data_IF_221405250251
#
_entry.id   IF_221405250251
#
_cell.length_a   1.000
_cell.length_b   1.000
_cell.length_c   1.000
_cell.angle_alpha   90.00
_cell.angle_beta   90.00
_cell.angle_gamma   90.00
#
_symmetry.space_group_name_H-M   'P 1'
#
loop_
_entity.id
_entity.type
_entity.pdbx_description
1 polymer ?
#
# COMPACT_ATOMS: atom_id res chain seq x y z
N UNK A 1 -20.57 -20.24 -1.43
CA UNK A 1 -20.28 -20.05 -2.86
C UNK A 1 -19.26 -20.93 -3.21
N UNK A 2 -19.06 -21.31 -4.07
CA UNK A 2 -17.55 -22.02 -4.66
C UNK A 2 -17.00 -21.53 -5.91
N UNK A 3 -16.40 -20.50 -5.69
CA UNK A 3 -15.81 -19.48 -6.99
C UNK A 3 -15.23 -19.93 -7.86
N UNK A 4 -15.36 -21.10 -8.97
CA UNK A 4 -14.25 -21.53 -9.98
C UNK A 4 -13.58 -20.05 -11.06
N UNK A 5 -12.57 -19.65 -10.75
CA UNK A 5 -12.10 -19.11 -11.56
C UNK A 5 -11.30 -20.15 -13.28
N UNK A 6 -11.58 -19.48 -14.18
CA UNK A 6 -11.44 -20.16 -15.58
C UNK A 6 -10.25 -20.05 -16.11
N UNK A 7 -9.59 -21.61 -16.36
CA UNK A 7 -7.78 -21.80 -16.26
C UNK A 7 -7.22 -21.89 -15.51
N UNK A 8 -7.81 -21.70 -14.15
CA UNK A 8 -6.77 -22.02 -12.53
C UNK A 8 -6.92 -22.77 -11.73
N UNK A 9 -6.25 -23.65 -11.93
CA UNK A 9 -6.60 -25.10 -11.33
C UNK A 9 -6.47 -24.52 -9.62
N UNK A 10 -7.19 -25.54 -9.26
CA UNK A 10 -7.81 -25.39 -7.58
C UNK A 10 -6.75 -25.71 -6.37
N UNK A 11 -6.16 -25.07 -5.94
CA UNK A 11 -5.29 -25.19 -4.56
C UNK A 11 -3.77 -24.88 -5.81
N UNK A 12 -3.62 -24.56 -7.16
CA UNK A 12 -2.48 -24.41 -7.51
C UNK A 12 -1.78 -23.14 -6.88
N UNK A 13 -0.27 -22.73 -6.90
CA UNK A 13 0.18 -21.64 -7.18
C UNK A 13 -0.49 -20.44 -7.16
N UNK A 14 -1.22 -20.59 -8.44
CA UNK A 14 -1.85 -19.47 -9.22
C UNK A 14 -2.80 -19.21 -8.44
N UNK A 15 -3.37 -20.34 -8.00
CA UNK A 15 -4.49 -19.55 -7.20
C UNK A 15 -4.44 -18.54 -6.05
N UNK A 16 -3.07 -19.79 -5.28
CA UNK A 16 -2.77 -18.86 -3.99
C UNK A 16 -2.11 -17.19 -4.11
N UNK A 17 -1.71 -17.29 -5.16
CA UNK A 17 -1.08 -15.48 -5.70
C UNK A 17 -2.68 -14.88 -5.78
N UNK A 18 -3.49 -15.30 -6.86
CA UNK A 18 -4.67 -14.24 -6.96
C UNK A 18 -4.90 -14.14 -5.48
N UNK A 19 -5.34 -15.20 -4.42
CA UNK A 19 -5.76 -15.01 -2.93
C UNK A 19 -4.89 -13.99 -2.33
N UNK A 20 -3.71 -14.00 -2.66
CA UNK A 20 -2.73 -13.11 -1.89
C UNK A 20 -2.55 -11.27 -2.65
N UNK A 21 -3.13 -11.18 -4.13
CA UNK A 21 -3.14 -10.33 -4.49
C UNK A 21 -4.72 -9.48 -3.92
N UNK A 22 -5.80 -10.45 -4.30
CA UNK A 22 -7.05 -9.99 -3.55
C UNK A 22 -7.12 -9.70 -2.12
N UNK A 23 -6.13 -10.14 -1.20
CA UNK A 23 -6.44 -9.59 0.06
C UNK A 23 -5.49 -8.22 -0.04
N UNK A 24 -4.53 -8.25 -0.67
CA UNK A 24 -3.43 -6.75 -0.54
C UNK A 24 -4.50 -5.61 -0.77
N UNK A 25 -4.93 -5.75 -2.08
CA UNK A 25 -6.04 -5.14 -2.55
C UNK A 25 -7.27 -4.80 -1.77
N UNK A 26 -8.17 -5.47 -1.23
CA UNK A 26 -9.01 -4.87 -0.29
C UNK A 26 -8.57 -4.59 1.12
N UNK A 27 -7.53 -5.11 1.47
CA UNK A 27 -7.08 -5.07 2.73
C UNK A 27 -6.39 -3.19 2.44
N UNK A 28 -5.18 -3.02 1.52
CA UNK A 28 -5.06 -1.76 1.13
C UNK A 28 -5.95 -0.69 1.66
N UNK A 29 -7.75 -1.22 0.73
CA UNK A 29 -8.80 0.12 0.82
C UNK A 29 -8.94 0.35 2.10
N UNK A 30 -8.84 -0.51 2.82
CA UNK A 30 -9.02 -0.04 4.07
C UNK A 30 -8.08 0.80 4.56
N UNK A 31 -6.73 0.10 4.77
CA UNK A 31 -5.59 0.85 5.31
C UNK A 31 -6.12 2.55 4.90
N UNK A 32 -5.89 2.54 3.91
CA UNK A 32 -5.82 3.94 3.20
C UNK A 32 -7.25 4.76 3.44
N UNK A 33 -8.37 4.15 3.49
CA UNK A 33 -9.35 5.06 4.42
C UNK A 33 -9.31 5.61 5.76
N UNK A 34 -8.55 5.06 6.28
CA UNK A 34 -8.22 4.71 7.83
C UNK A 34 -7.11 6.14 7.91
N UNK A 35 -6.41 6.66 6.89
CA UNK A 35 -5.52 8.12 6.38
C UNK A 35 -6.30 9.31 6.01
N UNK A 36 -7.41 8.34 5.24
CA UNK A 36 -8.50 9.69 4.57
C UNK A 36 -9.27 10.20 5.80
N UNK A 37 -9.96 9.06 7.09
CA UNK A 37 -10.53 9.28 8.30
C UNK A 37 -9.72 10.57 9.00
N UNK A 38 -8.66 9.87 9.26
CA UNK A 38 -7.14 10.97 10.10
C UNK A 38 -7.61 12.49 9.15
N UNK A 39 -7.50 12.80 7.55
CA UNK A 39 -7.18 13.87 6.98
C UNK A 39 -8.71 14.75 7.27
N UNK A 40 -9.77 13.90 7.22
CA UNK A 40 -10.80 14.31 7.36
C UNK A 40 -11.07 14.73 8.94
N UNK A 41 -10.39 13.89 10.30
CA UNK A 41 -10.47 14.93 11.60
C UNK A 41 -9.58 15.76 11.54
N UNK A 42 -8.33 15.97 10.96
CA UNK A 42 -7.93 17.57 11.25
C UNK A 42 -8.42 18.52 10.23
N UNK A 43 -8.92 18.33 8.84
CA UNK A 43 -9.67 19.23 8.23
C UNK A 43 -10.95 19.84 8.86
N UNK A 44 -12.01 19.15 9.67
CA UNK A 44 -13.19 19.03 10.26
C UNK A 44 -12.64 20.14 11.79
N UNK A 45 -11.52 19.93 12.56
CA UNK A 45 -11.03 20.52 13.86
C UNK A 45 -10.40 21.44 13.81
N UNK A 46 -9.81 21.75 12.79
CA UNK A 46 -8.48 22.73 12.69
C UNK A 46 -9.20 23.87 11.46
N UNK A 47 -10.29 23.87 11.22
CA UNK A 47 -11.31 24.57 10.36
C UNK A 47 -10.79 25.99 10.06
N UNK A 48 -10.07 26.56 8.94
CA UNK A 48 -9.83 27.81 8.50
C UNK A 48 -7.89 27.92 9.11
N UNK A 49 -7.16 27.05 9.85
CA UNK A 49 -5.48 26.96 9.71
C UNK A 49 -5.15 26.88 8.29
N UNK A 50 -3.83 27.52 8.15
CA UNK A 50 -3.39 28.03 6.74
C UNK A 50 -2.76 26.93 5.84
N UNK A 51 -2.53 25.74 6.90
CA UNK A 51 -1.94 24.31 6.66
C UNK A 51 -3.47 23.94 5.81
N UNK A 52 -4.50 23.62 5.81
CA UNK A 52 -5.86 23.47 5.14
C UNK A 52 -5.62 24.24 3.76
N UNK A 53 -5.36 23.87 2.89
CA UNK A 53 -5.69 24.74 1.49
C UNK A 53 -6.17 23.79 0.72
N UNK A 54 -5.39 22.20 0.37
CA UNK A 54 -6.19 21.30 -0.43
C UNK A 54 -6.47 19.89 0.12
N UNK A 55 -7.47 19.11 0.00
CA UNK A 55 -7.18 17.65 1.08
C UNK A 55 -6.76 16.76 -0.29
N UNK A 56 -5.29 16.43 0.60
CA UNK A 56 -4.62 15.42 -0.26
C UNK A 56 -5.28 14.27 -0.50
N UNK A 57 -5.23 14.20 -2.05
CA UNK A 57 -5.87 12.38 -2.44
C UNK A 57 -5.40 11.14 -2.85
N UNK A 58 -3.80 11.39 -2.46
CA UNK A 58 -3.16 10.58 -3.28
C UNK A 58 -2.08 9.91 -1.66
N UNK A 59 -1.76 8.45 -1.79
CA UNK A 59 -0.78 8.08 -0.57
C UNK A 59 0.35 9.18 -0.25
N UNK A 60 1.47 9.68 -0.88
CA UNK A 60 2.62 10.83 -0.62
C UNK A 60 2.16 11.73 -0.66
N UNK A 61 0.77 12.62 -0.90
CA UNK A 61 0.47 13.74 -0.88
C UNK A 61 -0.24 13.97 0.34
N UNK A 62 -1.03 12.77 0.98
CA UNK A 62 -1.78 12.40 2.38
C UNK A 62 -0.06 12.41 3.71
N UNK A 63 0.94 11.28 3.39
CA UNK A 63 1.81 11.62 4.10
C UNK A 63 2.80 12.39 4.42
N UNK A 64 3.07 13.50 3.63
CA UNK A 64 3.29 14.99 3.43
C UNK A 64 2.68 15.94 3.97
N UNK A 65 1.23 15.46 3.74
CA UNK A 65 0.03 16.59 4.80
C UNK A 65 0.40 16.34 6.26
N UNK A 66 0.36 14.96 6.66
CA UNK A 66 -0.26 14.84 7.76
C UNK A 66 1.20 14.48 8.48
N UNK A 67 2.29 14.76 8.29
CA UNK A 67 3.73 15.04 8.66
C UNK A 67 3.87 16.39 9.09
N UNK A 68 3.23 17.37 8.04
CA UNK A 68 3.45 18.66 8.30
C UNK A 68 2.35 19.00 9.36
N UNK A 69 1.04 18.72 9.10
CA UNK A 69 0.04 18.63 10.60
C UNK A 69 0.76 18.67 11.68
N UNK A 70 1.21 17.23 12.14
CA UNK A 70 1.68 17.03 13.11
C UNK A 70 2.93 17.32 13.82
N UNK A 71 3.76 18.19 12.30
CA UNK A 71 4.89 19.07 13.45
C UNK A 71 4.14 20.34 13.35
N UNK A 72 3.02 20.96 12.95
CA UNK A 72 3.03 22.44 12.88
C UNK A 72 1.71 23.15 13.69
N UNK A 73 0.78 22.05 13.72
CA UNK A 73 -0.30 22.09 14.27
C UNK A 73 0.06 21.44 16.16
N UNK A 74 -0.06 22.66 16.79
CA UNK A 74 0.29 22.07 18.77
C UNK A 74 -0.20 21.40 19.47
N UNK A 75 -1.31 21.41 19.06
CA UNK A 75 -2.50 20.30 19.36
C UNK A 75 -2.53 18.11 19.08
N UNK A 76 -1.24 18.52 18.11
CA UNK A 76 -1.48 17.42 17.38
C UNK A 76 0.05 16.75 17.44
N UNK A 77 1.05 17.45 18.49
CA UNK A 77 2.58 16.92 18.90
C UNK A 77 2.51 16.31 19.74
N UNK A 78 1.19 15.72 20.59
CA UNK A 78 1.30 14.95 21.24
C UNK A 78 1.03 13.25 20.70
N UNK A 79 0.92 13.27 19.17
CA UNK A 79 0.92 12.53 18.26
C UNK A 79 2.05 12.24 17.49
N UNK A 80 3.47 13.05 17.74
CA UNK A 80 3.91 12.92 16.50
C UNK A 80 5.21 11.51 16.86
N UNK A 81 5.53 11.18 18.05
CA UNK A 81 6.05 10.03 18.31
C UNK A 81 5.28 8.52 17.38
N UNK A 82 3.88 8.49 17.17
CA UNK A 82 3.24 7.59 16.94
C UNK A 82 2.72 7.89 15.30
N UNK A 83 2.94 9.49 14.35
CA UNK A 83 2.88 9.39 13.19
C UNK A 83 3.95 9.24 12.64
N UNK A 84 5.91 9.26 13.04
CA UNK A 84 6.51 9.39 12.69
C UNK A 84 7.29 7.71 12.70
N UNK A 85 6.33 6.61 13.55
CA UNK A 85 6.38 5.05 13.12
C UNK A 85 5.38 4.89 12.18
N UNK A 86 4.13 5.78 12.09
CA UNK A 86 3.41 5.19 11.49
C UNK A 86 3.05 5.57 9.82
N UNK A 87 3.73 6.50 9.30
CA UNK A 87 3.78 7.21 8.46
C UNK A 87 4.57 6.17 7.31
N UNK A 88 5.92 6.09 7.78
CA UNK A 88 6.93 5.37 7.00
C UNK A 88 6.52 4.34 6.77
N UNK A 89 5.68 3.16 7.54
CA UNK A 89 4.97 2.10 7.21
C UNK A 89 4.16 2.52 6.20
N UNK A 90 2.95 3.21 6.50
CA UNK A 90 2.09 3.39 5.28
C UNK A 90 2.89 3.76 4.14
N UNK A 91 4.22 4.46 4.04
CA UNK A 91 4.84 4.49 2.60
C UNK A 91 5.44 3.50 1.80
N UNK A 92 5.99 2.16 2.87
CA UNK A 92 6.64 1.13 2.85
C UNK A 92 5.93 -0.08 2.31
N UNK A 93 4.83 0.04 2.72
CA UNK A 93 3.58 -0.98 2.88
C UNK A 93 2.60 -0.09 1.31
N UNK A 94 2.60 0.92 1.06
CA UNK A 94 2.32 1.40 -0.34
C UNK A 94 2.97 1.11 -1.18
N UNK A 95 4.03 1.07 -1.44
CA UNK A 95 5.35 0.56 -2.65
C UNK A 95 5.12 -0.63 -2.66
N UNK A 96 5.14 -1.51 -1.57
CA UNK A 96 5.15 -2.79 -1.98
C UNK A 96 4.29 -3.62 -2.80
N UNK A 97 2.63 -3.06 -2.35
CA UNK A 97 1.32 -3.43 -2.81
C UNK A 97 1.76 -2.79 -4.03
N UNK A 98 2.18 -1.61 -4.39
CA UNK A 98 2.09 -0.55 -6.05
C UNK A 98 3.13 -1.98 -6.84
N UNK A 99 4.03 -2.54 -6.44
CA UNK A 99 4.57 -3.40 -7.16
C UNK A 99 3.95 -4.61 -6.80
N UNK A 100 3.08 -5.19 -6.54
CA UNK A 100 2.45 -6.70 -6.67
C UNK A 100 1.10 -5.81 -7.79
N UNK A 101 0.54 -4.83 -7.92
CA UNK A 101 -1.03 -4.67 -8.51
C UNK A 101 -0.55 -4.24 -10.14
N UNK A 102 1.07 -3.63 -9.91
CA UNK A 102 0.84 -2.93 -10.95
C UNK A 102 2.26 -3.99 -12.11
N UNK A 103 2.91 -4.99 -11.29
CA UNK A 103 3.97 -5.65 -12.20
C UNK A 103 2.72 -6.84 -12.82
N UNK A 104 3.56 -7.22 -13.88
CA UNK A 104 2.84 -8.13 -14.72
C UNK A 104 3.83 -9.34 -14.16
N UNK A 105 3.26 -10.78 -14.40
CA UNK A 105 4.11 -11.83 -14.05
C UNK A 105 4.88 -12.52 -15.01
N UNK A 106 6.02 -11.92 -15.00
CA UNK A 106 6.94 -12.53 -15.92
C UNK A 106 7.09 -14.22 -16.18
N UNK A 107 7.76 -14.49 -14.96
CA UNK A 107 7.59 -16.42 -15.05
C UNK A 107 7.17 -16.74 -13.79
N UNK A 108 6.48 -18.35 -13.87
CA UNK A 108 6.31 -18.69 -12.99
C UNK A 108 7.06 -20.16 -12.41
N UNK A 109 8.46 -19.79 -11.44
CA UNK A 109 8.96 -21.11 -10.80
C UNK A 109 8.39 -22.53 -10.14
N UNK A 110 7.44 -22.90 -10.64
CA UNK A 110 6.81 -23.98 -10.21
C UNK A 110 7.29 -25.33 -9.20
N UNK A 111 8.53 -25.19 -9.28
CA UNK A 111 9.54 -25.66 -8.14
C UNK A 111 9.44 -25.41 -6.67
N UNK A 112 9.24 -23.99 -6.64
CA UNK A 112 9.96 -23.21 -5.48
C UNK A 112 8.61 -22.69 -4.77
N UNK A 113 7.28 -22.51 -5.53
CA UNK A 113 6.28 -21.41 -5.39
C UNK A 113 6.92 -20.16 -5.65
N UNK A 114 7.93 -19.76 -6.02
CA UNK A 114 8.30 -18.28 -6.39
C UNK A 114 7.61 -17.83 -7.63
N UNK A 115 7.38 -16.71 -7.80
CA UNK A 115 6.59 -15.60 -8.81
C UNK A 115 7.89 -14.80 -9.19
N UNK A 116 7.91 -14.51 -10.17
CA UNK A 116 9.00 -13.30 -10.97
C UNK A 116 8.06 -12.62 -11.34
N UNK A 117 8.25 -11.06 -11.01
CA UNK A 117 7.28 -9.98 -11.40
C UNK A 117 8.27 -9.05 -12.07
N UNK A 118 7.45 -8.24 -13.86
CA UNK A 118 8.35 -7.28 -14.06
C UNK A 118 7.09 -5.95 -14.13
N UNK A 119 8.00 -4.88 -14.20
CA UNK A 119 7.33 -3.95 -14.18
C UNK A 119 7.85 -2.70 -14.38
N UNK A 120 7.10 -1.89 -15.54
CA UNK A 120 7.64 -0.89 -16.26
C UNK A 120 7.44 0.05 -15.28
N UNK A 121 8.66 0.81 -14.95
CA UNK A 121 8.31 2.17 -14.60
C UNK A 121 8.52 3.64 -15.41
N UNK A 122 7.48 3.72 -15.99
CA UNK A 122 7.38 5.23 -16.92
C UNK A 122 7.32 6.29 -16.51
N UNK A 123 8.84 6.76 -17.09
CA UNK A 123 9.17 7.95 -16.74
C UNK A 123 9.41 9.29 -17.74
N UNK A 124 8.36 10.16 -17.45
CA UNK A 124 7.38 10.79 -18.60
C UNK A 124 8.55 11.50 -19.50
N UNK A 125 9.57 11.80 -18.58
CA UNK A 125 10.21 13.00 -19.34
C UNK A 125 12.17 12.04 -19.57
N UNK A 126 11.41 10.76 -19.78
CA UNK A 126 13.31 10.15 -19.32
C UNK A 126 12.81 8.45 -20.09
N UNK A 127 13.97 7.79 -20.19
CA UNK A 127 13.74 6.12 -20.84
C UNK A 127 13.01 5.44 -19.66
N UNK A 128 11.96 4.92 -20.13
CA UNK A 128 11.77 4.07 -19.14
C UNK A 128 12.27 2.90 -18.35
N UNK A 129 12.47 2.24 -17.35
CA UNK A 129 13.21 1.56 -16.77
C UNK A 129 12.12 0.33 -16.36
N UNK A 130 12.80 -0.76 -16.52
CA UNK A 130 12.19 -2.15 -16.09
C UNK A 130 12.47 -2.73 -15.14
N UNK A 131 12.22 -3.05 -14.20
CA UNK A 131 12.15 -3.36 -12.53
C UNK A 131 11.62 -4.79 -12.67
N UNK A 132 12.36 -6.12 -12.05
CA UNK A 132 12.06 -7.06 -11.60
C UNK A 132 12.66 -7.26 -10.24
N UNK A 133 11.30 -8.16 -9.34
CA UNK A 133 11.21 -8.64 -8.34
C UNK A 133 10.61 -9.92 -8.27
N UNK A 134 10.91 -10.53 -7.18
CA UNK A 134 10.97 -12.26 -6.75
C UNK A 134 10.22 -12.13 -5.67
N UNK A 135 8.59 -12.62 -5.99
CA UNK A 135 7.91 -12.69 -4.59
C UNK A 135 8.37 -14.58 -3.84
N UNK A 136 8.48 -14.37 -2.93
CA UNK A 136 8.27 -15.53 -2.31
C UNK A 136 7.38 -15.70 -1.10
N UNK A 137 6.42 -17.38 -1.09
CA UNK A 137 5.60 -17.15 -0.31
C UNK A 137 6.08 -16.72 1.09
N UNK A 138 7.46 -17.14 1.38
CA UNK A 138 8.06 -16.86 2.61
C UNK A 138 7.51 -15.51 3.24
N UNK A 139 7.67 -14.81 2.53
CA UNK A 139 7.58 -13.13 2.81
C UNK A 139 6.02 -12.54 2.93
N UNK A 140 5.11 -14.14 2.67
CA UNK A 140 3.73 -13.32 2.58
C UNK A 140 3.24 -13.07 4.37
N UNK A 141 3.22 -13.71 5.23
CA UNK A 141 2.84 -13.42 6.45
C UNK A 141 3.86 -12.39 7.40
N UNK A 142 4.68 -12.23 6.86
CA UNK A 142 5.54 -10.50 7.81
C UNK A 142 4.59 -9.59 6.79
N UNK A 143 4.31 -9.81 5.40
CA UNK A 143 3.43 -8.37 4.57
C UNK A 143 2.40 -8.37 5.01
N UNK A 144 1.54 -9.57 5.05
CA UNK A 144 0.36 -9.88 5.37
C UNK A 144 -0.07 -9.31 6.94
N UNK A 145 0.98 -9.14 7.73
CA UNK A 145 0.50 -8.98 9.26
C UNK A 145 1.16 -7.40 9.49
N UNK A 146 1.64 -6.94 8.69
CA UNK A 146 1.74 -5.29 8.26
C UNK A 146 0.91 -4.99 7.76
N UNK A 147 0.00 -5.37 6.52
CA UNK A 147 -1.24 -5.11 6.62
C UNK A 147 -2.32 -5.04 7.27
N UNK A 148 -2.54 -5.54 8.01
CA UNK A 148 -3.85 -6.10 9.09
C UNK A 148 -3.57 -4.80 10.27
N UNK A 149 -2.22 -4.70 10.58
CA UNK A 149 -1.88 -3.87 11.50
C UNK A 149 -1.84 -2.63 11.16
N UNK A 150 -1.69 -2.00 9.91
CA UNK A 150 -1.32 -0.47 9.53
C UNK A 150 -2.90 0.44 9.60
N UNK A 151 -4.05 -0.86 9.52
CA UNK A 151 -5.35 0.24 10.22
C UNK A 151 -6.31 -0.32 11.24
N UNK A 152 -5.31 -0.81 12.30
CA UNK A 152 -5.68 -1.45 13.09
C UNK A 152 -5.69 -0.14 14.26
#
# INVERSE_FOLDING_TARGET
MSFELPGVKANSDIEKLFKIIGFIVVQWGHNEQCLDLIVEMIFRHFDGHPLLTERPVFLKPKIKFLNKCFVQIPELNQFRSESDKLLPRFSEAGEKRNNFVHAAISETFLENGSFSFVKIAVKPNDSHSVYQFTFDHSDWPAFRNELLSLGA
#
